data_IF_345230530087
#
_entry.id   IF_345230530087
#
_cell.length_a   1.000
_cell.length_b   1.000
_cell.length_c   1.000
_cell.angle_alpha   90.00
_cell.angle_beta   90.00
_cell.angle_gamma   90.00
#
_symmetry.space_group_name_H-M   'P 1'
#
loop_
_entity.id
_entity.type
_entity.pdbx_description
1 polymer ?
#
# COMPACT_ATOMS: atom_id res chain seq x y z
N UNK A 1 40.94 -0.95 -35.61
CA UNK A 1 39.99 -2.10 -34.69
C UNK A 1 38.78 -1.41 -34.37
N UNK A 2 37.76 -2.35 -34.90
CA UNK A 2 36.28 -2.33 -34.92
C UNK A 2 35.88 -1.95 -33.18
N UNK A 3 34.71 -0.60 -33.63
CA UNK A 3 34.11 -0.54 -32.51
C UNK A 3 33.44 -1.66 -32.00
N UNK A 4 32.88 -2.61 -32.80
CA UNK A 4 32.14 -4.00 -31.93
C UNK A 4 33.16 -5.02 -31.23
N UNK A 5 34.01 -5.24 -31.47
CA UNK A 5 35.36 -5.68 -30.98
C UNK A 5 35.72 -5.18 -29.91
N UNK A 6 35.53 -3.94 -29.72
CA UNK A 6 35.80 -3.43 -28.23
C UNK A 6 34.60 -3.65 -27.23
N UNK A 7 33.36 -3.80 -27.82
CA UNK A 7 32.25 -3.71 -26.86
C UNK A 7 32.11 -5.31 -26.79
N UNK A 8 32.30 -6.25 -27.38
CA UNK A 8 32.13 -7.57 -27.08
C UNK A 8 33.08 -8.10 -26.15
N UNK A 9 34.50 -7.31 -26.01
CA UNK A 9 35.36 -7.71 -25.12
C UNK A 9 35.10 -7.14 -23.33
N UNK A 10 34.15 -5.56 -23.86
CA UNK A 10 33.47 -5.21 -22.71
C UNK A 10 32.68 -6.46 -21.66
N UNK A 11 31.85 -7.33 -22.95
CA UNK A 11 30.83 -7.56 -23.00
C UNK A 11 31.18 -8.73 -21.78
N UNK A 12 31.95 -9.57 -22.41
CA UNK A 12 32.96 -10.77 -21.77
C UNK A 12 33.74 -10.64 -20.37
N UNK A 13 34.27 -9.20 -20.30
CA UNK A 13 34.77 -8.98 -18.98
C UNK A 13 33.82 -8.58 -18.14
N UNK A 14 32.57 -8.41 -18.36
CA UNK A 14 31.43 -7.97 -17.20
C UNK A 14 30.22 -9.36 -16.93
N UNK A 15 30.52 -10.06 -17.53
CA UNK A 15 30.23 -11.52 -17.71
C UNK A 15 31.20 -12.24 -16.89
N UNK A 16 32.74 -12.68 -17.16
CA UNK A 16 33.55 -12.73 -16.22
C UNK A 16 33.55 -12.46 -14.55
N UNK A 17 32.92 -11.05 -14.47
CA UNK A 17 33.17 -10.57 -12.94
C UNK A 17 31.90 -10.91 -12.47
N UNK A 18 30.81 -11.24 -13.41
CA UNK A 18 29.58 -11.82 -12.76
C UNK A 18 30.10 -13.00 -12.10
N UNK A 19 30.57 -13.89 -12.74
CA UNK A 19 31.03 -15.29 -12.70
C UNK A 19 31.67 -15.50 -11.49
N UNK A 20 32.91 -14.36 -11.21
CA UNK A 20 33.78 -14.12 -10.09
C UNK A 20 33.05 -14.36 -8.77
N UNK A 21 31.98 -13.78 -8.89
CA UNK A 21 31.05 -14.09 -7.41
C UNK A 21 30.50 -15.13 -6.84
N UNK A 22 30.12 -16.21 -8.18
CA UNK A 22 30.00 -17.55 -7.56
C UNK A 22 31.25 -18.68 -7.64
N UNK A 23 32.73 -17.95 -7.79
CA UNK A 23 33.72 -18.40 -7.85
C UNK A 23 34.08 -18.96 -5.87
N UNK A 24 34.75 -20.23 -5.81
CA UNK A 24 35.00 -20.92 -4.50
C UNK A 24 36.68 -19.91 -4.13
N UNK A 25 36.43 -19.13 -4.12
CA UNK A 25 37.88 -17.71 -3.61
C UNK A 25 37.52 -17.26 -2.64
N UNK A 26 38.30 -17.15 -1.71
CA UNK A 26 38.83 -15.93 -0.46
C UNK A 26 38.21 -14.97 -1.03
N UNK A 27 38.02 -14.01 0.15
CA UNK A 27 37.02 -12.87 -0.63
C UNK A 27 38.05 -11.31 -0.80
N UNK A 28 39.07 -11.82 -0.25
CA UNK A 28 40.52 -11.11 -0.30
C UNK A 28 40.72 -11.55 -1.69
N UNK A 29 41.29 -12.18 -2.33
CA UNK A 29 41.37 -12.64 -3.80
C UNK A 29 40.60 -12.23 -4.78
N UNK A 30 39.25 -12.56 -4.33
CA UNK A 30 37.89 -11.50 -5.26
C UNK A 30 37.77 -10.35 -4.94
N UNK A 31 37.85 -9.83 -3.91
CA UNK A 31 38.39 -8.29 -3.68
C UNK A 31 39.32 -7.30 -4.90
N UNK A 32 40.64 -8.43 -4.78
CA UNK A 32 41.77 -7.80 -5.83
C UNK A 32 41.35 -8.29 -6.81
N UNK A 33 41.10 -9.35 -7.88
CA UNK A 33 40.56 -9.28 -9.51
C UNK A 33 39.56 -8.50 -9.63
N UNK A 34 38.55 -8.22 -8.67
CA UNK A 34 37.48 -7.41 -9.27
C UNK A 34 38.14 -5.84 -9.10
N UNK A 35 39.12 -5.38 -8.45
CA UNK A 35 39.32 -4.46 -8.51
C UNK A 35 40.58 -4.03 -9.89
N UNK A 36 41.13 -5.26 -10.54
CA UNK A 36 41.70 -5.55 -11.40
C UNK A 36 41.11 -4.96 -12.78
N UNK A 37 40.06 -5.88 -12.43
CA UNK A 37 38.56 -5.92 -13.49
C UNK A 37 38.33 -4.64 -13.65
N UNK A 38 37.57 -3.97 -13.00
CA UNK A 38 37.62 -2.35 -12.82
C UNK A 38 38.25 -1.37 -13.41
N UNK A 39 39.45 -1.49 -13.24
CA UNK A 39 40.33 -0.62 -13.52
C UNK A 39 40.57 -0.61 -14.72
N UNK A 40 40.33 -2.19 -15.54
CA UNK A 40 40.86 -2.22 -16.94
C UNK A 40 39.24 -1.85 -17.92
N UNK A 41 38.19 -2.10 -17.18
CA UNK A 41 37.19 -1.63 -17.61
C UNK A 41 36.93 -0.16 -17.92
N UNK A 42 37.58 0.64 -16.69
CA UNK A 42 37.26 1.82 -16.85
C UNK A 42 38.52 2.60 -17.43
N UNK A 43 39.51 1.84 -18.29
CA UNK A 43 40.42 2.55 -19.30
C UNK A 43 39.89 2.01 -20.35
N UNK A 44 39.29 1.37 -20.54
CA UNK A 44 38.45 0.81 -21.75
C UNK A 44 36.89 1.26 -22.54
N UNK A 45 36.54 1.58 -21.24
CA UNK A 45 35.07 2.86 -21.27
C UNK A 45 35.07 4.14 -21.76
N UNK A 46 36.58 4.66 -21.44
CA UNK A 46 36.82 6.25 -21.91
C UNK A 46 37.13 5.80 -23.24
N UNK A 47 37.49 4.73 -24.24
CA UNK A 47 37.14 4.36 -25.83
C UNK A 47 36.05 4.56 -26.40
N UNK A 48 35.13 4.13 -25.84
CA UNK A 48 33.79 4.13 -26.10
C UNK A 48 32.82 5.43 -26.34
N UNK A 49 32.08 4.80 -27.62
CA UNK A 49 30.95 6.44 -28.08
C UNK A 49 30.24 6.90 -26.71
N UNK A 50 30.24 8.46 -26.28
CA UNK A 50 29.77 9.39 -24.83
C UNK A 50 28.69 8.81 -25.20
N UNK A 51 27.53 8.83 -26.31
CA UNK A 51 26.15 8.33 -26.51
C UNK A 51 26.00 6.75 -25.81
N UNK A 52 27.01 5.92 -25.99
CA UNK A 52 26.29 4.61 -25.18
C UNK A 52 26.66 4.72 -23.65
N UNK A 53 27.45 5.27 -23.08
CA UNK A 53 27.77 6.20 -22.04
C UNK A 53 26.73 6.58 -21.37
N UNK A 54 26.44 7.81 -22.07
CA UNK A 54 25.27 8.76 -21.69
C UNK A 54 23.49 7.38 -21.32
N UNK A 55 23.37 6.47 -22.36
CA UNK A 55 22.51 5.86 -22.18
C UNK A 55 22.43 4.61 -21.38
N UNK A 56 23.92 4.27 -20.78
CA UNK A 56 23.86 3.31 -19.93
C UNK A 56 23.87 3.97 -18.34
N UNK A 57 24.26 5.60 -18.34
CA UNK A 57 24.25 6.29 -17.08
C UNK A 57 22.57 6.70 -17.10
N UNK A 58 21.90 6.81 -18.10
CA UNK A 58 20.31 7.10 -18.11
C UNK A 58 19.62 6.06 -17.71
N UNK A 59 19.81 5.00 -17.88
CA UNK A 59 19.27 3.81 -17.34
C UNK A 59 19.84 3.60 -15.90
N UNK A 60 20.69 3.54 -15.31
CA UNK A 60 21.31 3.33 -14.15
C UNK A 60 20.50 4.07 -13.49
N UNK A 61 20.52 6.03 -13.59
CA UNK A 61 19.64 6.62 -12.92
C UNK A 61 18.22 6.58 -12.86
N UNK A 62 17.76 5.87 -13.69
CA UNK A 62 16.16 5.48 -13.82
C UNK A 62 15.91 4.24 -12.83
N UNK A 63 16.95 3.32 -13.01
CA UNK A 63 17.03 1.98 -11.80
C UNK A 63 17.18 2.81 -10.49
N UNK A 64 18.11 3.52 -10.05
CA UNK A 64 18.19 4.15 -8.68
C UNK A 64 16.93 4.79 -8.01
N UNK A 65 16.05 5.72 -9.45
CA UNK A 65 14.64 6.54 -9.41
C UNK A 65 13.27 5.50 -9.05
N UNK A 66 13.97 4.06 -9.91
CA UNK A 66 12.89 3.70 -9.74
C UNK A 66 12.82 2.88 -7.79
N UNK A 67 13.99 2.62 -7.51
CA UNK A 67 14.51 2.04 -6.23
C UNK A 67 14.24 3.38 -5.12
N UNK A 68 14.26 4.38 -5.61
CA UNK A 68 14.18 5.69 -4.62
C UNK A 68 12.45 5.86 -4.43
N UNK A 69 11.51 6.00 -5.56
CA UNK A 69 10.39 5.62 -5.82
C UNK A 69 9.46 4.52 -4.96
N UNK A 70 10.21 3.43 -5.02
CA UNK A 70 9.88 2.20 -4.37
C UNK A 70 10.41 2.77 -2.60
N UNK A 71 11.24 2.87 -2.42
CA UNK A 71 10.97 3.72 -0.61
C UNK A 71 10.30 4.60 -0.72
N UNK A 72 10.10 5.88 -1.11
CA UNK A 72 9.17 6.77 -0.81
C UNK A 72 7.36 5.86 -0.63
N UNK A 73 7.69 4.67 -1.04
CA UNK A 73 5.85 4.24 -1.23
C UNK A 73 6.19 4.05 -0.24
N UNK A 74 6.90 3.42 1.03
CA UNK A 74 6.77 2.96 2.34
C UNK A 74 6.16 3.76 3.09
N UNK A 75 6.93 5.21 3.05
CA UNK A 75 6.27 6.50 3.52
C UNK A 75 5.21 6.68 3.03
N UNK A 76 4.63 6.71 1.93
CA UNK A 76 3.21 7.08 1.36
C UNK A 76 1.97 6.15 2.09
N UNK A 77 2.29 4.44 2.08
CA UNK A 77 1.46 3.94 2.56
C UNK A 77 1.62 4.03 4.46
N UNK A 78 -0.15 4.93 4.54
CA UNK A 78 0.25 5.40 5.64
C UNK A 78 0.29 4.11 6.99
N UNK A 79 1.16 4.53 7.90
CA UNK A 79 1.85 3.81 9.02
C UNK A 79 2.32 2.52 8.91
N UNK A 80 2.53 2.02 7.66
CA UNK A 80 3.68 0.73 7.21
C UNK A 80 4.61 0.42 8.45
N UNK A 81 5.23 1.40 8.31
CA UNK A 81 6.39 1.43 9.44
C UNK A 81 6.51 1.00 10.89
N UNK A 82 5.17 1.53 11.83
CA UNK A 82 4.62 1.17 12.54
C UNK A 82 4.11 -0.11 13.03
N UNK A 83 3.54 -0.56 12.07
CA UNK A 83 2.80 -2.00 11.33
C UNK A 83 4.04 -2.66 11.58
N UNK A 84 4.97 -2.28 11.06
CA UNK A 84 5.99 -2.99 10.70
C UNK A 84 6.86 -3.36 12.01
N UNK A 85 7.09 -2.36 12.86
CA UNK A 85 8.04 -2.45 14.67
C UNK A 85 7.05 -3.04 15.12
N UNK A 86 5.32 -2.81 15.22
CA UNK A 86 5.04 -3.82 16.12
C UNK A 86 4.96 -5.56 15.50
N UNK A 87 4.68 -5.77 14.57
CA UNK A 87 5.02 -7.28 13.95
C UNK A 87 6.84 -7.67 14.41
N UNK A 88 7.48 -6.94 14.25
CA UNK A 88 9.18 -7.40 14.78
C UNK A 88 8.99 -7.56 16.06
N UNK A 89 7.99 -6.69 17.42
CA UNK A 89 7.99 -7.09 18.52
C UNK A 89 6.89 -8.04 19.05
N UNK A 90 6.00 -8.06 18.47
CA UNK A 90 4.24 -9.22 19.10
C UNK A 90 4.55 -9.80 18.09
N UNK A 91 5.00 -10.84 16.86
CA UNK A 91 5.02 -11.41 15.84
C UNK A 91 3.86 -11.22 14.83
N UNK A 92 3.81 -11.75 13.59
CA UNK A 92 2.61 -12.05 12.81
C UNK A 92 1.46 -11.73 12.76
N UNK A 93 0.72 -12.48 13.81
CA UNK A 93 -0.53 -12.70 14.21
C UNK A 93 -0.88 -10.88 14.76
N UNK A 94 -0.35 -10.74 15.82
CA UNK A 94 -0.57 -8.82 16.29
C UNK A 94 -0.93 -8.37 15.07
N UNK A 95 0.52 -8.34 14.01
CA UNK A 95 0.36 -7.14 12.87
C UNK A 95 -0.82 -7.55 11.93
N UNK A 96 -1.17 -8.65 12.09
CA UNK A 96 -2.00 -9.27 11.07
C UNK A 96 -3.43 -8.54 10.90
N UNK A 97 -3.57 -8.20 12.17
CA UNK A 97 -5.51 -7.71 12.41
C UNK A 97 -4.37 -6.13 12.14
N UNK A 98 -3.66 -5.27 12.53
CA UNK A 98 -3.46 -3.74 12.19
C UNK A 98 -3.57 -4.11 11.02
N UNK A 99 -2.82 -4.67 10.08
CA UNK A 99 -2.70 -4.86 8.16
C UNK A 99 -4.45 -4.89 7.87
N UNK A 100 -5.11 -5.79 8.70
CA UNK A 100 -6.54 -6.01 8.09
C UNK A 100 -7.29 -4.65 7.96
N UNK A 101 -7.19 -3.99 9.63
CA UNK A 101 -7.87 -2.81 9.98
C UNK A 101 -7.23 -1.80 8.91
N UNK A 102 -6.25 -1.30 8.59
CA UNK A 102 -5.66 -0.46 7.28
C UNK A 102 -6.59 -0.49 6.22
N UNK A 103 -6.56 -2.19 5.73
CA UNK A 103 -7.31 -2.18 4.68
C UNK A 103 -8.83 -1.92 4.47
N UNK A 104 -9.31 -2.42 5.68
CA UNK A 104 -10.70 -2.06 5.50
C UNK A 104 -10.99 -0.48 5.94
N UNK A 105 -10.08 0.33 6.34
CA UNK A 105 -10.30 1.67 6.79
C UNK A 105 -10.07 2.04 5.48
N UNK A 106 -8.94 1.54 4.38
CA UNK A 106 -8.50 2.66 3.33
C UNK A 106 -9.84 2.12 1.78
N UNK A 107 -10.31 0.73 2.32
CA UNK A 107 -12.07 0.69 1.30
C UNK A 107 -12.76 1.88 1.64
N UNK A 108 -13.36 1.88 2.93
CA UNK A 108 -14.03 2.75 3.77
C UNK A 108 -14.13 4.12 3.27
N UNK A 109 -12.67 4.59 3.11
CA UNK A 109 -11.88 6.24 3.26
C UNK A 109 -12.22 5.48 1.64
N UNK A 110 -12.60 5.06 0.61
CA UNK A 110 -12.62 5.03 -0.82
C UNK A 110 -14.15 5.17 -1.27
N UNK A 111 -14.65 4.50 -0.20
CA UNK A 111 -16.38 4.70 -0.25
C UNK A 111 -16.95 6.24 0.11
N UNK A 112 -16.55 6.90 1.27
CA UNK A 112 -16.44 8.05 1.67
C UNK A 112 -16.27 9.41 0.50
N UNK A 113 -15.45 9.09 -0.14
CA UNK A 113 -14.45 9.96 -1.33
C UNK A 113 -15.83 9.70 -2.06
N UNK A 114 -16.07 8.55 -2.50
CA UNK A 114 -16.95 8.53 -3.59
C UNK A 114 -18.44 8.91 -3.37
N UNK A 115 -19.04 9.29 -1.76
CA UNK A 115 -19.57 9.73 -1.62
C UNK A 115 -20.05 11.26 -1.56
N UNK A 116 -18.59 11.51 -1.20
CA UNK A 116 -18.73 13.16 -1.35
C UNK A 116 -18.44 13.23 -2.43
N UNK A 117 -17.52 12.87 -3.32
CA UNK A 117 -17.72 13.68 -4.75
C UNK A 117 -19.18 13.83 -5.47
N UNK A 118 -20.21 12.51 -5.87
CA UNK A 118 -20.84 12.34 -6.14
C UNK A 118 -22.49 13.01 -5.44
N UNK A 119 -22.46 12.73 -4.00
CA UNK A 119 -23.62 13.17 -3.58
C UNK A 119 -23.11 14.47 -2.55
N UNK A 120 -21.95 14.32 -1.65
CA UNK A 120 -22.32 15.75 -1.06
C UNK A 120 -21.59 17.24 -1.84
N UNK A 121 -20.53 16.86 -2.35
CA UNK A 121 -20.39 17.97 -3.52
C UNK A 121 -21.31 18.61 -4.10
N UNK A 122 -21.77 17.53 -4.87
CA UNK A 122 -23.00 18.51 -5.60
C UNK A 122 -23.93 19.31 -4.72
N UNK A 123 -24.33 18.40 -4.16
CA UNK A 123 -25.26 18.94 -2.87
C UNK A 123 -24.96 20.65 -2.90
N UNK A 124 -23.76 20.54 -1.94
CA UNK A 124 -22.98 21.77 -1.58
C UNK A 124 -22.75 22.97 -2.08
N UNK A 125 -22.68 22.71 -3.54
CA UNK A 125 -23.01 23.44 -4.89
C UNK A 125 -23.40 23.84 -5.04
N UNK A 126 -24.77 23.18 -5.02
CA UNK A 126 -25.94 23.15 -5.45
C UNK A 126 -26.65 24.39 -4.72
N UNK A 127 -26.48 24.20 -3.08
CA UNK A 127 -27.57 25.20 -2.19
C UNK A 127 -26.69 26.48 -2.19
N UNK A 128 -24.89 26.20 -2.47
CA UNK A 128 -23.83 27.91 -2.51
C UNK A 128 -24.02 28.69 -3.98
N UNK A 129 -24.70 27.88 -5.11
CA UNK A 129 -25.62 28.41 -6.10
C UNK A 129 -26.90 28.72 -5.59
N UNK A 130 -27.54 28.21 -5.45
CA UNK A 130 -29.06 28.23 -5.50
C UNK A 130 -29.58 29.87 -4.98
N UNK A 131 -30.13 30.45 -5.86
CA UNK A 131 -31.07 31.27 -5.22
C UNK A 131 -31.87 31.49 -4.36
N UNK A 132 -32.49 32.70 -4.02
CA UNK A 132 -33.49 32.73 -2.59
C UNK A 132 -34.62 31.68 -2.69
N UNK A 133 -35.17 31.14 -4.20
CA UNK A 133 -36.25 30.73 -4.08
C UNK A 133 -35.77 29.02 -3.54
N UNK A 134 -35.24 28.77 -3.90
CA UNK A 134 -34.36 26.78 -3.21
C UNK A 134 -34.02 26.89 -1.89
N UNK A 135 -33.64 28.23 -1.48
CA UNK A 135 -33.71 28.10 0.10
C UNK A 135 -34.62 28.04 0.99
N UNK A 136 -36.15 29.50 0.14
CA UNK A 136 -37.20 29.32 1.05
C UNK A 136 -37.75 27.81 0.81
N UNK A 137 -37.93 26.92 -0.35
CA UNK A 137 -38.31 25.35 -0.57
C UNK A 137 -37.64 24.74 0.66
N UNK A 138 -36.36 24.31 0.67
CA UNK A 138 -35.71 23.74 1.50
C UNK A 138 -35.24 23.85 2.86
N UNK A 139 -35.66 25.42 3.36
CA UNK A 139 -35.68 25.67 4.40
C UNK A 139 -36.29 24.55 5.88
N UNK A 140 -37.07 24.14 5.60
CA UNK A 140 -37.33 23.27 6.76
C UNK A 140 -36.92 21.75 7.15
N UNK A 141 -36.29 21.80 5.83
CA UNK A 141 -34.59 20.20 6.07
C UNK A 141 -33.63 20.78 6.51
N UNK A 142 -33.09 21.77 5.88
CA UNK A 142 -31.70 22.74 6.32
C UNK A 142 -31.50 23.81 7.33
N UNK A 143 -32.70 23.86 8.10
CA UNK A 143 -32.50 25.14 9.13
C UNK A 143 -33.20 24.04 10.70
N UNK A 144 -32.57 24.43 11.33
CA UNK A 144 -33.04 23.99 12.70
C UNK A 144 -33.96 24.76 13.60
N UNK A 145 -35.16 24.15 14.10
CA UNK A 145 -36.12 24.39 14.55
C UNK A 145 -35.29 25.47 15.48
N UNK A 146 -36.30 26.63 15.63
CA UNK A 146 -35.85 26.97 17.07
C UNK A 146 -36.18 26.27 18.59
N UNK A 147 -37.40 25.76 19.13
CA UNK A 147 -36.94 25.13 19.72
C UNK A 147 -36.71 24.00 19.74
N UNK A 148 -35.77 23.21 19.49
CA UNK A 148 -34.95 21.98 19.20
C UNK A 148 -33.69 22.73 19.11
N UNK A 149 -32.99 23.61 19.26
CA UNK A 149 -31.51 24.18 19.35
C UNK A 149 -30.92 24.25 21.10
N UNK A 150 -32.22 24.47 22.25
CA UNK A 150 -31.45 24.60 23.54
C UNK A 150 -31.04 22.84 23.54
N UNK A 151 -31.67 22.38 23.17
CA UNK A 151 -31.48 20.62 23.20
C UNK A 151 -30.43 19.90 22.22
N UNK A 152 -29.66 21.20 21.39
CA UNK A 152 -28.87 20.50 20.47
C UNK A 152 -27.72 20.28 20.93
N UNK A 153 -27.28 21.04 22.10
CA UNK A 153 -25.57 20.78 22.85
C UNK A 153 -25.97 19.46 23.89
N UNK A 154 -27.33 18.74 24.30
CA UNK A 154 -27.24 17.73 25.27
C UNK A 154 -26.37 16.59 24.83
N UNK A 155 -25.54 16.13 25.42
CA UNK A 155 -24.61 15.32 24.94
C UNK A 155 -25.58 13.71 24.54
N UNK A 156 -26.34 13.55 25.25
CA UNK A 156 -27.50 12.42 25.10
C UNK A 156 -28.02 12.86 23.22
N UNK A 157 -28.33 14.09 23.03
CA UNK A 157 -28.59 14.16 21.87
C UNK A 157 -27.43 14.24 20.74
N UNK A 158 -26.12 14.57 21.07
CA UNK A 158 -24.92 14.00 19.98
C UNK A 158 -24.95 12.39 19.92
N UNK A 159 -24.56 12.13 21.02
CA UNK A 159 -24.63 10.72 20.92
C UNK A 159 -25.69 10.05 19.84
N UNK A 160 -26.71 10.31 20.05
CA UNK A 160 -28.00 10.11 19.28
C UNK A 160 -27.82 10.35 17.67
N UNK A 161 -26.87 10.78 17.34
CA UNK A 161 -26.33 11.96 16.24
C UNK A 161 -27.47 12.79 15.52
N UNK A 162 -28.17 13.27 16.63
CA UNK A 162 -29.19 14.50 16.55
C UNK A 162 -28.67 15.95 16.55
N UNK A 163 -29.98 16.36 16.73
CA UNK A 163 -29.39 18.42 16.71
C UNK A 163 -28.32 18.48 15.72
N UNK A 164 -27.30 19.29 15.69
CA UNK A 164 -26.46 19.78 14.45
C UNK A 164 -26.13 18.90 13.52
N UNK A 165 -25.74 17.39 13.92
CA UNK A 165 -25.94 16.20 13.02
C UNK A 165 -26.51 15.87 12.08
N UNK A 166 -27.65 16.24 12.59
CA UNK A 166 -28.98 15.97 11.77
C UNK A 166 -29.27 16.74 10.15
N UNK A 167 -29.07 18.36 11.14
CA UNK A 167 -28.90 19.47 9.87
C UNK A 167 -27.38 19.56 9.08
N UNK A 168 -26.55 18.48 9.28
CA UNK A 168 -25.54 18.40 8.82
C UNK A 168 -25.53 17.64 6.98
N UNK A 169 -24.65 18.45 6.39
CA UNK A 169 -24.33 17.69 4.59
C UNK A 169 -23.91 16.04 4.54
N UNK A 170 -23.50 15.58 6.19
CA UNK A 170 -23.47 14.02 5.80
C UNK A 170 -24.82 12.94 6.07
N UNK A 171 -25.80 13.76 6.79
CA UNK A 171 -26.95 13.46 6.93
C UNK A 171 -27.87 12.72 6.34
N UNK A 172 -28.28 11.98 5.93
CA UNK A 172 -29.45 11.41 4.79
C UNK A 172 -30.80 12.82 4.76
N UNK A 173 -31.44 13.07 5.49
CA UNK A 173 -32.17 13.80 6.21
C UNK A 173 -31.86 14.92 5.31
N UNK A 174 -30.34 15.76 5.32
CA UNK A 174 -30.04 16.85 4.45
C UNK A 174 -30.84 17.01 2.92
N UNK A 175 -30.80 15.88 2.40
CA UNK A 175 -30.53 15.98 1.16
C UNK A 175 -32.33 16.28 0.64
N UNK A 176 -32.48 17.25 -0.36
CA UNK A 176 -33.86 17.52 -1.23
C UNK A 176 -33.93 16.90 -2.00
N UNK A 177 -34.68 16.41 -2.29
CA UNK A 177 -35.82 15.91 -3.56
C UNK A 177 -35.70 16.83 -4.58
N UNK A 178 -35.16 18.04 -5.03
CA UNK A 178 -35.20 18.97 -6.18
C UNK A 178 -34.20 18.69 -6.67
N UNK A 179 -34.87 18.84 -8.21
CA UNK A 179 -33.64 18.89 -9.24
C UNK A 179 -32.71 20.04 -9.23
N UNK A 180 -31.66 19.88 -8.74
CA UNK A 180 -30.63 21.22 -9.65
C UNK A 180 -30.50 21.21 -11.01
N UNK A 181 -30.99 22.60 -11.64
CA UNK A 181 -30.54 23.17 -12.81
C UNK A 181 -29.32 24.27 -12.88
N UNK A 182 -27.96 24.31 -13.39
CA UNK A 182 -27.61 25.88 -14.03
C UNK A 182 -27.53 25.06 -15.86
N UNK A 183 -28.68 25.45 -16.87
CA UNK A 183 -28.87 25.39 -17.91
C UNK A 183 -28.17 24.55 -18.63
N UNK A 184 -27.82 23.66 -18.55
CA UNK A 184 -27.49 22.13 -18.92
C UNK A 184 -27.36 20.74 -18.79
N UNK A 185 -27.58 20.79 -17.24
CA UNK A 185 -27.31 19.20 -16.94
C UNK A 185 -28.08 19.22 -15.43
N UNK A 186 -29.37 18.58 -15.73
CA UNK A 186 -30.10 18.05 -14.68
C UNK A 186 -29.65 16.89 -13.39
N UNK A 187 -29.67 17.23 -12.69
CA UNK A 187 -28.87 16.39 -11.32
C UNK A 187 -29.64 16.24 -10.62
N UNK A 188 -30.45 14.93 -10.30
CA UNK A 188 -31.45 14.49 -9.08
C UNK A 188 -30.54 13.56 -7.64
N UNK A 189 -30.56 14.59 -7.10
CA UNK A 189 -29.77 14.46 -5.72
C UNK A 189 -30.49 12.60 -5.57
N UNK A 190 -32.07 12.62 -5.06
CA UNK A 190 -32.18 11.45 -4.34
C UNK A 190 -31.83 9.76 -5.53
N UNK A 191 -31.53 10.14 -6.96
CA UNK A 191 -31.48 8.78 -7.98
C UNK A 191 -29.74 8.82 -7.82
N UNK A 192 -29.26 9.93 -7.41
CA UNK A 192 -27.57 9.57 -7.67
C UNK A 192 -27.48 8.94 -6.77
N UNK A 193 -28.03 9.74 -5.05
CA UNK A 193 -28.01 8.65 -3.89
C UNK A 193 -28.29 7.46 -4.00
N UNK A 194 -29.22 6.92 -4.73
CA UNK A 194 -29.55 5.82 -5.13
C UNK A 194 -28.57 4.36 -5.46
N UNK A 195 -28.40 5.39 -6.93
CA UNK A 195 -27.17 4.94 -7.66
C UNK A 195 -25.70 4.90 -7.33
N UNK A 196 -25.01 5.78 -6.82
CA UNK A 196 -24.04 5.55 -5.83
C UNK A 196 -24.27 4.53 -4.72
N UNK A 197 -25.14 4.69 -3.88
CA UNK A 197 -25.21 3.35 -2.92
C UNK A 197 -25.30 1.83 -3.44
N UNK A 198 -25.74 1.57 -4.76
CA UNK A 198 -25.72 0.41 -5.27
C UNK A 198 -24.38 -0.04 -5.60
N UNK A 199 -24.09 1.23 -6.54
CA UNK A 199 -22.41 1.04 -6.65
C UNK A 199 -21.14 0.77 -5.75
N UNK A 200 -21.52 1.52 -4.45
CA UNK A 200 -20.91 1.41 -3.25
C UNK A 200 -20.99 -0.16 -3.06
N UNK A 201 -21.69 -0.39 -3.03
CA UNK A 201 -22.27 -2.16 -2.46
C UNK A 201 -21.96 -2.93 -3.25
N UNK A 202 -21.93 -2.37 -4.32
CA UNK A 202 -21.33 -3.63 -5.43
C UNK A 202 -19.78 -3.47 -5.60
N UNK A 203 -19.06 -2.69 -5.55
CA UNK A 203 -17.55 -2.10 -5.54
C UNK A 203 -16.95 -2.70 -3.75
N UNK A 204 -17.90 -2.59 -3.00
CA UNK A 204 -17.78 -3.32 -1.44
C UNK A 204 -17.54 -5.18 -1.42
N UNK A 205 -18.80 -5.39 -2.13
CA UNK A 205 -18.91 -6.83 -2.31
C UNK A 205 -18.01 -7.58 -3.01
N UNK A 206 -17.43 -6.63 -3.94
CA UNK A 206 -16.15 -7.41 -5.06
C UNK A 206 -15.04 -7.12 -4.58
N UNK A 207 -14.87 -6.12 -4.08
CA UNK A 207 -13.54 -6.12 -3.26
C UNK A 207 -13.27 -6.62 -1.98
N UNK A 208 -14.25 -7.26 -1.51
CA UNK A 208 -14.30 -8.27 -0.30
C UNK A 208 -13.60 -9.36 -0.68
N UNK A 209 -14.82 -10.10 -1.92
CA UNK A 209 -14.89 -11.09 -2.44
C UNK A 209 -13.48 -11.11 -3.12
N UNK A 210 -12.40 -10.74 -3.95
CA UNK A 210 -11.59 -10.36 -4.24
C UNK A 210 -10.20 -10.77 -3.25
N UNK A 211 -10.61 -10.02 -2.48
CA UNK A 211 -9.15 -10.34 -1.05
C UNK A 211 -9.67 -11.50 -0.38
N UNK A 212 -10.81 -12.14 -0.26
CA UNK A 212 -10.85 -13.68 0.27
C UNK A 212 -10.39 -14.56 -0.55
N UNK A 213 -10.89 -14.75 -1.84
CA UNK A 213 -9.83 -15.14 -2.89
C UNK A 213 -8.57 -15.71 -3.23
N UNK A 214 -7.99 -13.81 -3.03
CA UNK A 214 -6.95 -13.80 -2.60
C UNK A 214 -5.38 -14.07 -1.57
N UNK A 215 -6.73 -14.27 -0.48
CA UNK A 215 -6.14 -14.79 0.45
C UNK A 215 -5.85 -16.15 0.78
N UNK A 216 -7.38 -16.74 -0.21
CA UNK A 216 -7.94 -18.53 0.12
C UNK A 216 -6.60 -18.81 -1.25
N UNK A 217 -6.77 -18.23 -1.92
CA UNK A 217 -5.23 -18.97 -3.38
C UNK A 217 -4.06 -18.50 -2.03
N UNK A 218 -3.47 -17.45 -1.67
CA UNK A 218 -2.43 -17.73 -0.92
C UNK A 218 -2.29 -18.75 -0.10
N UNK A 219 -2.87 -19.18 1.11
CA UNK A 219 -3.23 -20.43 1.79
C UNK A 219 -2.95 -21.67 1.18
N UNK A 220 -3.38 -21.77 0.26
CA UNK A 220 -3.64 -22.85 -1.13
C UNK A 220 -1.93 -22.96 -1.70
N UNK A 221 -1.42 -21.57 -1.94
CA UNK A 221 -0.22 -22.12 -2.63
C UNK A 221 1.06 -22.62 -1.47
N UNK A 222 0.79 -21.93 -0.61
CA UNK A 222 1.77 -21.89 1.10
C UNK A 222 2.20 -23.87 0.82
N UNK A 223 0.53 -24.15 0.39
CA UNK A 223 0.42 -25.62 1.00
C UNK A 223 1.19 -26.62 0.24
N UNK A 224 1.86 -26.32 -0.91
CA UNK A 224 2.96 -27.32 -1.77
C UNK A 224 3.89 -28.18 -1.14
N UNK A 225 4.82 -28.62 -1.95
CA UNK A 225 6.25 -29.57 -1.34
C UNK A 225 7.09 -28.59 -0.98
N UNK A 226 7.03 -27.08 -1.17
CA UNK A 226 7.44 -26.22 -0.61
C UNK A 226 7.62 -26.24 0.82
N UNK A 227 6.58 -26.85 1.67
CA UNK A 227 6.57 -26.88 2.77
C UNK A 227 6.98 -27.72 3.74
N UNK A 228 7.77 -28.49 2.92
CA UNK A 228 8.49 -29.97 3.94
C UNK A 228 9.26 -29.25 4.86
N UNK A 229 10.03 -28.60 4.39
CA UNK A 229 11.17 -27.74 5.58
C UNK A 229 11.37 -26.27 5.15
N UNK A 230 10.09 -25.76 5.54
CA UNK A 230 10.02 -24.20 5.72
C UNK A 230 11.15 -23.98 6.73
N UNK A 231 10.99 -24.66 7.59
CA UNK A 231 12.34 -24.01 8.99
C UNK A 231 13.68 -24.08 8.66
N UNK A 232 13.89 -25.42 7.87
CA UNK A 232 15.42 -25.41 7.40
C UNK A 232 15.73 -23.93 6.55
N UNK A 233 15.10 -23.83 5.49
CA UNK A 233 14.89 -22.56 4.54
C UNK A 233 15.58 -21.68 4.92
N UNK A 234 14.26 -21.16 5.96
CA UNK A 234 14.36 -20.07 6.86
C UNK A 234 15.86 -19.85 7.99
N UNK A 235 16.08 -20.69 8.87
CA UNK A 235 17.09 -21.04 9.05
C UNK A 235 18.44 -20.22 8.47
N UNK A 236 18.48 -21.27 6.99
CA UNK A 236 19.84 -21.12 6.12
C UNK A 236 19.81 -19.70 5.37
N UNK A 237 18.50 -19.27 4.76
CA UNK A 237 18.61 -17.92 4.17
C UNK A 237 18.18 -16.94 5.23
N UNK A 238 17.57 -17.32 6.33
CA UNK A 238 17.88 -15.78 7.24
C UNK A 238 18.29 -14.68 7.84
N UNK A 239 19.73 -15.07 7.20
CA UNK A 239 20.69 -14.26 7.75
C UNK A 239 20.76 -12.84 6.59
N UNK A 240 21.10 -12.06 7.15
CA UNK A 240 20.91 -10.58 6.24
C UNK A 240 22.82 -9.84 6.78
N UNK A 241 23.99 -9.90 6.04
CA UNK A 241 25.45 -9.71 6.17
C UNK A 241 24.88 -7.90 5.96
N UNK A 242 24.30 -7.52 5.38
CA UNK A 242 24.10 -6.14 4.78
C UNK A 242 23.60 -4.91 5.13
N UNK A 243 23.16 -5.45 6.64
CA UNK A 243 23.01 -4.71 7.42
C UNK A 243 24.00 -3.75 8.52
N UNK A 244 23.99 -2.46 7.84
CA UNK A 244 24.76 -1.65 8.91
C UNK A 244 24.87 -0.93 9.79
N UNK A 245 23.18 -0.67 10.13
CA UNK A 245 23.02 -0.13 11.44
C UNK A 245 22.52 -0.74 12.15
N UNK A 246 22.56 -0.68 13.64
CA UNK A 246 22.86 -1.41 15.11
C UNK A 246 21.17 -1.14 15.33
N UNK A 247 20.27 -0.46 15.17
CA UNK A 247 19.08 -0.42 15.52
C UNK A 247 18.09 -0.71 14.60
N UNK A 248 18.62 -0.92 13.34
CA UNK A 248 17.63 -1.99 12.59
C UNK A 248 18.47 -3.93 12.67
N UNK A 249 19.67 -3.56 12.66
CA UNK A 249 20.02 -5.15 12.77
C UNK A 249 19.24 -5.51 14.38
N UNK A 250 18.97 -5.18 15.52
CA UNK A 250 17.92 -5.22 16.66
C UNK A 250 16.95 -5.80 16.01
N UNK A 251 16.36 -5.00 15.43
CA UNK A 251 14.81 -4.99 15.13
C UNK A 251 14.51 -6.51 13.81
N UNK A 252 15.89 -6.80 13.23
CA UNK A 252 15.37 -7.63 12.09
C UNK A 252 15.99 -9.21 12.95
N UNK A 253 16.81 -9.07 14.06
CA UNK A 253 17.18 -10.07 14.95
C UNK A 253 15.51 -10.54 15.62
N UNK A 254 15.31 -9.35 15.73
CA UNK A 254 13.94 -9.75 16.66
C UNK A 254 12.57 -10.57 16.06
N UNK A 255 12.61 -9.55 14.56
CA UNK A 255 11.47 -10.35 14.00
C UNK A 255 11.66 -11.78 13.60
N UNK A 256 13.45 -12.06 13.14
CA UNK A 256 13.73 -13.68 12.97
C UNK A 256 13.38 -14.40 14.24
N UNK A 257 13.46 -14.03 15.22
CA UNK A 257 13.39 -15.12 16.59
C UNK A 257 11.71 -14.92 16.55
N UNK A 258 10.95 -14.09 16.35
CA UNK A 258 9.48 -13.99 16.28
C UNK A 258 8.74 -14.99 15.31
N UNK A 259 9.57 -15.16 14.05
CA UNK A 259 9.35 -15.94 13.01
C UNK A 259 9.14 -17.02 13.08
N UNK A 260 10.65 -17.58 14.01
CA UNK A 260 11.12 -18.82 14.30
C UNK A 260 9.98 -19.42 15.72
N UNK A 261 9.62 -18.76 16.26
CA UNK A 261 8.59 -18.95 17.51
C UNK A 261 7.82 -19.71 17.01
N UNK A 262 6.89 -18.93 15.78
CA UNK A 262 5.90 -19.13 14.98
C UNK A 262 5.56 -20.70 14.22
N UNK A 263 6.51 -20.67 13.69
CA UNK A 263 7.17 -22.24 12.80
C UNK A 263 7.36 -23.39 13.50
N UNK A 264 7.27 -23.30 15.10
CA UNK A 264 7.70 -23.93 16.18
C UNK A 264 6.47 -24.13 16.24
N UNK A 265 5.63 -23.51 17.13
CA UNK A 265 3.96 -23.42 17.14
C UNK A 265 3.41 -24.02 16.32
N UNK A 266 3.44 -23.58 14.99
CA UNK A 266 2.51 -24.53 13.92
C UNK A 266 3.03 -25.70 13.80
N UNK A 267 4.40 -25.99 13.88
CA UNK A 267 4.93 -27.84 13.94
C UNK A 267 4.37 -28.23 15.34
N UNK A 268 4.16 -27.73 16.47
CA UNK A 268 3.43 -28.51 17.56
C UNK A 268 2.58 -28.69 17.42
N UNK A 269 1.31 -27.59 16.65
CA UNK A 269 -0.17 -28.11 16.31
C UNK A 269 -0.26 -28.82 14.75
N UNK A 270 0.83 -29.03 14.41
CA UNK A 270 0.54 -29.88 13.07
C UNK A 270 0.91 -31.53 13.58
N UNK A 271 1.79 -31.47 14.64
CA UNK A 271 2.02 -32.76 15.37
C UNK A 271 0.83 -33.66 16.26
N UNK A 272 0.30 -32.49 16.92
CA UNK A 272 -0.59 -32.93 17.68
C UNK A 272 -1.98 -33.31 16.86
N UNK A 273 -2.23 -32.62 16.12
CA UNK A 273 -3.73 -32.63 14.66
C UNK A 273 -3.19 -34.12 14.21
N UNK A 274 -1.78 -34.76 14.23
CA UNK A 274 -2.13 -35.69 13.66
C UNK A 274 -1.84 -37.37 14.11
N UNK A 275 -1.93 -37.05 15.32
CA UNK A 275 -2.11 -38.24 16.53
C UNK A 275 -3.49 -38.31 17.11
N UNK A 276 -4.56 -37.37 16.88
CA UNK A 276 -5.94 -37.39 17.02
C UNK A 276 -6.73 -38.32 15.53
#
# INVERSE_FOLDING_TARGET
MSKGWVLETIRQKKEAIVRLRSQPWSMKRKRRALKVARRYLKRQQSKVSRWHLYKVEATRQWTAFGRWCSNMKIYLIPWEAKIKTIESHYGSVVSSYFTFLRWILSVNITMTIIMMLFVTIPEWLADSRGGPERFNRTYHIKVMKEKDIPRADELNTVLDFKGYFEYSLLFYGYYSSETYFGDTVQYSVPVAYFTVNLFILGYSFFIILQKMASNARQSKLTGGKAEQYVFNWKLFAGWDYSIGNAETAANFVMANVNKFREIIAEYDVNRTKKFE
#
